data_IF_792862121916
#
_entry.id   IF_792862121916
#
_cell.length_a   1.000
_cell.length_b   1.000
_cell.length_c   1.000
_cell.angle_alpha   90.00
_cell.angle_beta   90.00
_cell.angle_gamma   90.00
#
_symmetry.space_group_name_H-M   'P 1'
#
loop_
_entity.id
_entity.type
_entity.pdbx_description
1 polymer ?
#
# COMPACT_ATOMS: atom_id res chain seq x y z
N UNK A 1 -12.85 -5.76 -3.89
CA UNK A 1 -11.83 -4.93 -3.98
C UNK A 1 -10.96 -4.60 -5.47
N UNK A 2 -10.58 -3.92 -6.10
CA UNK A 2 -9.99 -4.07 -7.37
C UNK A 2 -9.12 -3.19 -7.50
N UNK A 3 -8.12 -3.42 -8.50
CA UNK A 3 -6.63 -2.93 -8.72
C UNK A 3 -7.25 -0.92 -9.09
N UNK A 4 -6.02 -0.52 -8.14
CA UNK A 4 -6.34 1.03 -8.20
C UNK A 4 -7.55 1.72 -7.46
N UNK A 5 -8.29 0.64 -6.40
CA UNK A 5 -8.39 1.27 -5.40
C UNK A 5 -7.96 1.81 -4.24
N UNK A 6 -7.96 2.64 -3.32
CA UNK A 6 -7.80 3.01 -2.57
C UNK A 6 -8.20 2.78 -1.13
N UNK A 7 -7.66 1.63 0.08
CA UNK A 7 -8.35 1.40 1.02
C UNK A 7 -7.27 1.96 2.37
N UNK A 8 -7.96 2.10 3.93
CA UNK A 8 -7.11 2.75 5.03
C UNK A 8 -6.90 1.03 5.36
N UNK A 9 -5.88 1.43 5.43
CA UNK A 9 -5.16 -0.21 5.79
C UNK A 9 -4.47 0.20 7.64
N UNK A 10 -4.52 -0.80 8.51
CA UNK A 10 -3.35 -0.83 9.67
C UNK A 10 -2.73 -1.79 9.37
N UNK A 11 -1.36 -1.39 9.18
CA UNK A 11 0.11 -1.63 8.63
C UNK A 11 0.69 -2.53 9.86
N UNK A 12 0.91 -3.14 11.40
CA UNK A 12 1.35 -3.79 12.46
C UNK A 12 2.97 -2.75 11.96
N UNK A 13 3.27 -2.17 13.19
CA UNK A 13 4.37 -1.82 13.28
C UNK A 13 5.58 -3.21 13.49
N UNK A 14 6.81 -3.56 12.77
CA UNK A 14 7.50 -4.71 13.11
C UNK A 14 8.96 -3.97 13.16
N UNK A 15 10.03 -4.43 13.67
CA UNK A 15 11.62 -3.67 13.74
C UNK A 15 12.27 -3.73 12.43
N UNK A 16 12.58 -2.11 12.60
CA UNK A 16 12.64 -2.02 10.84
C UNK A 16 12.31 -0.63 10.47
N UNK A 17 12.46 -0.70 8.82
CA UNK A 17 12.30 0.36 8.00
C UNK A 17 11.01 0.22 7.64
N UNK A 18 10.31 -0.72 7.82
CA UNK A 18 8.75 -0.82 6.78
C UNK A 18 8.27 0.12 7.29
N UNK A 19 7.18 0.56 6.20
CA UNK A 19 5.45 1.11 6.64
C UNK A 19 4.66 0.66 7.25
N UNK A 20 4.57 1.78 8.47
CA UNK A 20 3.31 0.92 9.71
C UNK A 20 2.65 2.09 10.08
N UNK A 21 1.68 1.45 10.80
CA UNK A 21 0.51 2.28 11.49
C UNK A 21 -1.03 2.36 10.24
N UNK A 22 -1.71 3.03 10.53
CA UNK A 22 -3.03 3.27 9.75
C UNK A 22 -2.87 4.48 8.84
N UNK A 23 -2.69 3.90 7.51
CA UNK A 23 -2.59 4.69 6.28
C UNK A 23 -3.46 4.10 5.02
N UNK A 24 -3.28 5.01 4.44
CA UNK A 24 -4.27 5.01 2.63
C UNK A 24 -3.49 4.22 2.05
N UNK A 25 -3.54 2.69 1.90
CA UNK A 25 -2.91 2.26 0.49
C UNK A 25 -3.79 1.78 -0.85
N UNK A 26 -2.83 1.30 -2.09
CA UNK A 26 -3.61 1.46 -3.33
C UNK A 26 -3.51 -0.04 -3.21
N UNK A 27 -4.63 -0.77 -3.46
CA UNK A 27 -4.32 -2.06 -4.10
C UNK A 27 -3.92 -2.44 -5.70
N UNK A 28 -3.17 -2.96 -5.70
CA UNK A 28 -2.13 -3.47 -7.03
C UNK A 28 -2.47 -5.20 -7.73
N UNK A 29 -2.97 -6.18 -7.03
CA UNK A 29 -3.16 -7.08 -6.94
C UNK A 29 -4.14 -7.29 -8.37
N UNK A 30 -3.93 -8.34 -8.96
CA UNK A 30 -4.80 -8.58 -10.49
C UNK A 30 -6.15 -9.02 -9.83
N UNK A 31 -7.47 -8.76 -10.97
CA UNK A 31 -8.62 -8.65 -10.22
C UNK A 31 -8.90 -10.52 -9.86
N UNK A 32 -8.28 -11.26 -11.03
CA UNK A 32 -8.64 -12.21 -11.06
C UNK A 32 -8.37 -12.81 -9.64
N UNK A 33 -7.60 -12.57 -9.12
CA UNK A 33 -6.95 -13.15 -7.66
C UNK A 33 -7.75 -12.39 -6.53
N UNK A 34 -7.83 -11.27 -6.37
CA UNK A 34 -8.71 -10.39 -5.43
C UNK A 34 -9.71 -11.32 -5.11
N UNK A 35 -10.57 -11.72 -5.75
CA UNK A 35 -11.79 -12.69 -4.94
C UNK A 35 -11.18 -14.15 -4.50
N UNK A 36 -9.93 -14.24 -4.90
CA UNK A 36 -9.81 -15.64 -4.78
C UNK A 36 -9.19 -16.10 -3.56
N UNK A 37 -8.27 -15.08 -3.15
CA UNK A 37 -7.31 -14.97 -1.83
C UNK A 37 -7.74 -13.91 -0.63
N UNK A 38 -7.37 -14.83 0.36
CA UNK A 38 -7.73 -13.78 2.04
C UNK A 38 -6.83 -12.56 2.05
N UNK A 39 -5.41 -12.83 0.93
CA UNK A 39 -4.48 -11.42 1.26
C UNK A 39 -5.18 -10.77 0.00
N UNK A 40 -4.53 -9.48 0.07
CA UNK A 40 -4.29 -8.70 -1.72
C UNK A 40 -3.14 -8.05 -0.96
N UNK A 41 -2.12 -7.63 -2.41
CA UNK A 41 -1.38 -7.10 -2.26
C UNK A 41 -1.81 -5.43 -2.28
N UNK A 42 -0.77 -4.86 -1.26
CA UNK A 42 -1.13 -3.36 -1.43
C UNK A 42 0.48 -2.55 -1.91
N UNK A 43 0.22 -1.03 -1.79
CA UNK A 43 1.24 -0.31 -2.19
C UNK A 43 0.83 0.84 -0.89
N UNK A 44 1.59 1.00 0.65
CA UNK A 44 1.45 2.03 1.01
C UNK A 44 1.45 3.61 0.75
N UNK A 45 0.63 4.71 0.77
CA UNK A 45 0.93 5.67 0.47
C UNK A 45 1.64 6.84 1.95
N UNK A 46 2.27 7.76 1.69
CA UNK A 46 2.91 8.09 2.59
C UNK A 46 2.48 10.36 2.36
N UNK A 47 2.02 10.61 3.66
CA UNK A 47 2.26 12.40 3.22
C UNK A 47 3.85 12.78 3.38
N UNK A 48 4.83 12.45 3.37
CA UNK A 48 6.22 12.59 3.37
C UNK A 48 6.43 12.80 2.22
N UNK A 49 6.29 14.12 1.52
CA UNK A 49 6.47 14.59 0.18
C UNK A 49 8.42 14.37 0.13
N UNK A 50 9.23 14.36 0.86
CA UNK A 50 11.20 13.88 0.93
C UNK A 50 11.17 12.88 -0.07
N UNK A 51 10.11 11.63 -0.06
CA UNK A 51 10.05 10.22 -0.70
C UNK A 51 10.00 10.44 -1.82
N UNK A 52 9.66 11.59 -2.41
CA UNK A 52 9.89 11.47 -3.49
C UNK A 52 11.34 11.92 -4.51
N UNK A 53 12.29 12.24 -3.90
CA UNK A 53 13.82 12.11 -4.49
C UNK A 53 13.81 10.44 -4.79
N UNK A 54 13.55 9.52 -4.62
CA UNK A 54 13.56 7.72 -4.34
C UNK A 54 12.44 7.77 -5.78
N UNK A 55 13.74 7.06 -6.80
CA UNK A 55 12.68 5.95 -8.17
C UNK A 55 11.33 5.55 -7.49
N UNK A 56 10.46 5.72 -8.53
CA UNK A 56 9.26 5.08 -8.42
C UNK A 56 8.40 5.90 -7.42
N UNK A 57 8.71 6.56 -6.61
CA UNK A 57 7.62 7.50 -5.95
C UNK A 57 7.11 8.57 -6.85
N UNK A 58 5.49 8.50 -6.81
CA UNK A 58 5.15 9.50 -7.45
C UNK A 58 3.98 10.74 -6.61
N UNK A 59 4.16 12.01 -7.40
CA UNK A 59 3.25 12.79 -6.61
C UNK A 59 1.61 13.03 -7.37
#
# INVERSE_FOLDING_TARGET
MKIGDVYLVEIPTVDGHEQAGLRPALIVQSEEKVNELPTVLIVPLTSKTKASIFPFTFL
#
